data_IF_516395973462
#
_entry.id   IF_516395973462
#
_cell.length_a   1.000
_cell.length_b   1.000
_cell.length_c   1.000
_cell.angle_alpha   90.00
_cell.angle_beta   90.00
_cell.angle_gamma   90.00
#
_symmetry.space_group_name_H-M   'P 1'
#
loop_
_entity.id
_entity.type
_entity.pdbx_description
1 polymer ?
#
# COMPACT_ATOMS: atom_id res chain seq x y z
N UNK A 1 5.74 28.39 -43.63
CA UNK A 1 5.11 28.61 -42.78
C UNK A 1 5.38 28.61 -41.23
N UNK A 2 4.93 30.19 -41.32
CA UNK A 2 4.96 30.82 -40.15
C UNK A 2 3.99 31.06 -39.17
N UNK A 3 4.02 30.79 -37.68
CA UNK A 3 2.96 30.77 -36.93
C UNK A 3 3.17 31.60 -35.66
N UNK A 4 2.36 32.80 -35.40
CA UNK A 4 2.97 33.63 -34.22
C UNK A 4 1.76 33.56 -33.00
N UNK A 5 1.45 33.55 -31.97
CA UNK A 5 0.52 33.70 -31.07
C UNK A 5 1.36 35.01 -29.59
N UNK A 6 0.31 36.10 -29.92
CA UNK A 6 1.07 37.08 -28.77
C UNK A 6 -0.70 37.27 -28.20
N UNK A 7 -0.27 37.10 -26.32
CA UNK A 7 -1.27 37.44 -25.72
C UNK A 7 -0.59 38.33 -24.35
N UNK A 8 -1.06 39.60 -23.43
CA UNK A 8 -0.21 40.28 -23.01
C UNK A 8 0.58 39.89 -21.76
N UNK A 9 0.39 38.26 -21.09
CA UNK A 9 1.58 37.93 -20.33
C UNK A 9 2.66 36.57 -21.60
N UNK A 10 2.17 36.51 -22.82
CA UNK A 10 2.79 34.79 -23.10
C UNK A 10 3.07 35.41 -24.88
N UNK A 11 4.12 35.19 -25.24
CA UNK A 11 4.55 35.29 -26.90
C UNK A 11 4.85 34.20 -27.13
N UNK A 12 4.46 33.55 -28.15
CA UNK A 12 4.70 32.34 -28.79
C UNK A 12 4.93 32.51 -30.34
N UNK A 13 6.30 31.74 -30.74
CA UNK A 13 6.15 31.76 -32.19
C UNK A 13 6.76 30.41 -32.80
N UNK A 14 6.29 29.85 -33.69
CA UNK A 14 6.68 28.76 -34.40
C UNK A 14 7.06 28.59 -35.83
N UNK A 15 8.17 28.30 -35.97
CA UNK A 15 8.82 28.23 -37.25
C UNK A 15 8.99 26.79 -37.88
N UNK A 16 8.31 26.61 -39.14
CA UNK A 16 8.27 25.42 -39.70
C UNK A 16 8.09 24.36 -38.47
N UNK A 17 6.29 24.19 -38.77
CA UNK A 17 6.27 23.20 -37.78
C UNK A 17 5.99 21.93 -38.06
N UNK A 18 6.73 20.55 -37.57
CA UNK A 18 6.73 20.65 -35.92
C UNK A 18 8.67 21.15 -35.59
N UNK A 19 9.56 21.72 -36.36
CA UNK A 19 10.40 21.55 -36.21
C UNK A 19 11.35 22.64 -35.21
N UNK A 20 10.38 23.86 -34.83
CA UNK A 20 11.15 24.69 -34.44
C UNK A 20 9.95 25.83 -33.47
N UNK A 21 10.14 25.51 -32.34
CA UNK A 21 8.98 26.78 -31.96
C UNK A 21 9.59 27.19 -30.43
N UNK A 22 9.38 28.67 -29.98
CA UNK A 22 9.98 29.29 -28.96
C UNK A 22 8.62 30.18 -28.66
N UNK A 23 8.61 29.90 -26.93
CA UNK A 23 7.97 30.97 -26.35
C UNK A 23 8.29 31.56 -25.48
N UNK A 24 7.82 32.82 -24.57
CA UNK A 24 8.10 33.19 -23.22
C UNK A 24 6.65 33.54 -22.62
N UNK A 25 6.62 32.96 -20.91
CA UNK A 25 5.78 33.52 -20.03
C UNK A 25 6.35 34.61 -19.46
N UNK A 26 6.30 35.58 -19.56
CA UNK A 26 6.80 36.76 -18.68
C UNK A 26 6.04 37.39 -17.25
N UNK A 27 5.05 36.43 -16.86
CA UNK A 27 4.30 35.96 -15.75
C UNK A 27 5.16 35.44 -14.51
N UNK A 28 5.75 34.28 -15.51
CA UNK A 28 6.60 32.91 -14.65
C UNK A 28 8.13 33.30 -14.86
N UNK A 29 8.50 33.98 -15.53
CA UNK A 29 9.72 34.21 -16.11
C UNK A 29 10.17 32.84 -17.03
N UNK A 30 9.41 32.23 -17.58
CA UNK A 30 9.70 31.09 -18.49
C UNK A 30 10.05 31.49 -19.69
N UNK A 31 10.81 31.21 -20.46
CA UNK A 31 11.13 30.23 -21.68
C UNK A 31 11.24 29.29 -22.07
N UNK A 32 10.71 28.98 -22.83
CA UNK A 32 10.53 27.59 -23.75
C UNK A 32 10.85 27.67 -24.95
N UNK A 33 11.48 26.08 -25.22
CA UNK A 33 12.41 26.40 -26.73
C UNK A 33 12.15 24.65 -26.82
N UNK A 34 11.13 24.46 -28.14
CA UNK A 34 11.18 23.04 -28.75
C UNK A 34 11.42 22.78 -30.22
N UNK A 35 12.17 21.63 -30.58
CA UNK A 35 12.72 21.34 -31.57
C UNK A 35 12.52 19.93 -31.48
N UNK A 36 11.78 19.57 -33.27
CA UNK A 36 11.46 18.53 -33.35
C UNK A 36 10.03 17.84 -32.66
N UNK A 37 9.42 19.05 -32.39
CA UNK A 37 7.89 18.79 -31.48
C UNK A 37 7.31 17.52 -31.52
N UNK A 38 7.24 16.59 -30.99
CA UNK A 38 7.18 15.95 -28.78
C UNK A 38 8.87 16.16 -28.62
N UNK A 39 9.78 16.09 -29.70
CA UNK A 39 11.08 15.07 -28.67
C UNK A 39 11.50 15.68 -28.04
N UNK A 40 12.53 17.24 -28.42
CA UNK A 40 13.08 17.82 -27.91
C UNK A 40 12.64 19.45 -27.47
N UNK A 41 12.48 19.28 -25.89
CA UNK A 41 12.07 20.63 -25.04
C UNK A 41 12.60 20.54 -23.90
N UNK A 42 13.01 21.75 -24.16
CA UNK A 42 13.72 22.64 -22.71
C UNK A 42 12.64 23.72 -22.46
N UNK A 43 12.01 23.70 -21.11
CA UNK A 43 11.76 25.11 -20.59
C UNK A 43 12.77 25.24 -19.16
N UNK A 44 13.11 26.86 -19.33
CA UNK A 44 13.90 27.16 -18.20
C UNK A 44 12.92 28.73 -17.77
N UNK A 45 13.21 28.44 -16.35
CA UNK A 45 12.39 29.69 -15.74
C UNK A 45 12.57 29.54 -13.96
N UNK A 46 12.43 30.51 -13.30
CA UNK A 46 12.86 30.76 -11.60
C UNK A 46 12.25 29.89 -11.15
N UNK A 47 10.84 29.10 -11.54
CA UNK A 47 10.39 27.97 -10.44
C UNK A 47 10.58 27.14 -11.30
N UNK A 48 10.91 26.65 -12.61
CA UNK A 48 10.61 25.06 -12.95
C UNK A 48 11.89 25.24 -14.01
N UNK A 49 12.41 24.01 -14.45
CA UNK A 49 13.01 23.56 -15.10
C UNK A 49 12.64 22.53 -15.65
N UNK A 50 12.37 22.22 -17.21
CA UNK A 50 12.47 20.96 -17.99
C UNK A 50 13.34 20.90 -19.03
N UNK A 51 13.49 19.39 -19.14
CA UNK A 51 14.37 19.37 -20.38
C UNK A 51 13.90 17.63 -20.67
N UNK A 52 13.44 17.60 -21.95
CA UNK A 52 12.79 16.41 -22.22
C UNK A 52 13.49 16.29 -23.97
N UNK A 53 14.03 14.92 -24.15
CA UNK A 53 14.51 14.66 -25.04
C UNK A 53 13.93 12.70 -25.39
N UNK A 54 13.11 12.93 -25.39
CA UNK A 54 11.51 11.66 -26.19
C UNK A 54 12.28 11.18 -26.81
N UNK A 55 12.01 9.47 -26.94
CA UNK A 55 11.58 8.85 -25.41
C UNK A 55 12.55 8.36 -24.68
N UNK A 56 14.08 8.53 -24.71
CA UNK A 56 14.90 8.73 -24.11
C UNK A 56 15.14 9.13 -22.66
N UNK A 57 15.09 10.26 -22.65
CA UNK A 57 14.74 11.20 -21.12
C UNK A 57 13.74 12.05 -21.32
N UNK A 58 13.39 12.42 -19.79
CA UNK A 58 12.52 13.55 -19.34
C UNK A 58 12.64 13.75 -18.04
N UNK A 59 13.39 15.46 -17.83
CA UNK A 59 13.27 15.76 -16.21
C UNK A 59 12.76 16.97 -16.13
N UNK A 60 12.08 17.25 -15.20
CA UNK A 60 11.30 17.89 -15.06
C UNK A 60 11.64 18.06 -13.40
N UNK A 61 12.27 19.73 -13.22
CA UNK A 61 12.29 20.04 -11.74
C UNK A 61 11.67 21.27 -11.74
N UNK A 62 11.23 21.51 -10.26
CA UNK A 62 10.07 22.61 -9.40
C UNK A 62 11.15 22.84 -8.16
N UNK A 63 10.44 23.70 -7.26
CA UNK A 63 11.02 24.36 -5.96
C UNK A 63 10.42 22.94 -5.55
N UNK A 64 9.65 22.56 -4.80
CA UNK A 64 9.45 20.90 -3.84
C UNK A 64 9.36 19.91 -5.14
N UNK A 65 9.27 20.16 -6.34
CA UNK A 65 9.10 18.33 -6.71
C UNK A 65 9.98 18.10 -7.93
N UNK A 66 11.03 16.94 -7.49
CA UNK A 66 11.68 16.42 -9.43
C UNK A 66 10.93 15.05 -9.99
N UNK A 67 10.70 15.13 -11.13
CA UNK A 67 10.08 14.12 -12.19
C UNK A 67 11.28 14.11 -13.27
N UNK A 68 11.60 13.07 -13.13
CA UNK A 68 12.65 11.87 -14.29
C UNK A 68 11.92 10.77 -14.97
N UNK A 69 12.23 10.72 -15.97
CA UNK A 69 11.60 9.48 -16.57
C UNK A 69 13.07 9.56 -17.29
N UNK A 70 13.19 7.78 -17.66
CA UNK A 70 14.48 7.20 -18.31
C UNK A 70 13.68 6.03 -19.19
N UNK A 71 14.44 6.35 -20.48
CA UNK A 71 13.47 5.60 -21.78
C UNK A 71 12.26 4.91 -21.38
N UNK A 72 11.28 6.17 -21.46
CA UNK A 72 10.01 6.13 -21.19
C UNK A 72 9.60 4.87 -22.25
N UNK A 73 8.61 4.01 -21.98
CA UNK A 73 7.44 3.95 -20.44
C UNK A 73 8.46 3.24 -19.44
N UNK A 74 9.81 2.76 -19.54
CA UNK A 74 10.51 1.45 -19.03
C UNK A 74 10.87 2.27 -17.65
N UNK A 75 11.41 3.27 -17.32
CA UNK A 75 11.26 4.05 -15.69
C UNK A 75 10.76 5.31 -15.54
N UNK A 76 10.66 5.54 -14.60
CA UNK A 76 10.38 6.63 -13.75
C UNK A 76 10.67 6.75 -12.23
N UNK A 77 11.06 8.10 -12.00
CA UNK A 77 11.54 8.78 -10.75
C UNK A 77 10.45 9.63 -10.29
N UNK A 78 9.91 10.03 -9.01
CA UNK A 78 9.59 11.07 -8.68
C UNK A 78 9.57 11.45 -7.43
N UNK A 79 10.14 12.20 -7.21
CA UNK A 79 10.81 13.09 -5.68
C UNK A 79 9.54 14.20 -5.43
N UNK A 80 9.16 14.16 -4.45
CA UNK A 80 8.32 15.39 -3.70
C UNK A 80 9.47 15.80 -2.23
N UNK A 81 9.98 16.52 -2.41
CA UNK A 81 10.27 17.46 -1.00
C UNK A 81 9.91 18.58 -0.17
N UNK A 82 9.19 18.41 0.77
CA UNK A 82 9.25 20.09 1.08
C UNK A 82 9.77 19.51 3.13
N UNK A 83 9.62 20.94 3.56
CA UNK A 83 10.62 21.06 5.25
C UNK A 83 9.87 19.75 6.06
N UNK A 84 8.61 19.38 6.01
CA UNK A 84 8.12 18.28 6.66
C UNK A 84 7.77 16.94 6.18
N UNK A 85 7.72 16.52 4.91
CA UNK A 85 7.31 15.58 4.41
C UNK A 85 7.93 15.59 2.48
N UNK A 86 8.64 14.23 3.06
CA UNK A 86 9.42 13.80 1.74
C UNK A 86 8.57 11.88 1.18
N UNK A 87 9.04 12.62 0.25
CA UNK A 87 7.91 11.22 -0.74
C UNK A 87 8.90 10.84 -2.30
N UNK A 88 9.31 9.36 -2.05
CA UNK A 88 9.94 9.08 -3.69
C UNK A 88 9.33 7.99 -3.54
N UNK A 89 9.00 8.00 -5.20
CA UNK A 89 8.32 7.16 -5.96
C UNK A 89 8.64 6.42 -7.27
N UNK A 90 9.36 5.47 -7.15
CA UNK A 90 9.83 4.52 -8.51
C UNK A 90 8.33 3.82 -9.04
N UNK A 91 8.74 3.78 -10.43
CA UNK A 91 7.69 3.28 -11.11
C UNK A 91 9.04 2.07 -12.57
N UNK A 92 8.25 1.17 -12.81
CA UNK A 92 8.81 0.28 -13.54
C UNK A 92 7.69 -0.06 -14.87
N UNK A 93 7.79 0.43 -16.41
CA UNK A 93 7.13 0.30 -16.56
C UNK A 93 5.18 -0.07 -16.56
N UNK A 94 5.64 1.81 -16.47
CA UNK A 94 4.05 2.83 -15.82
C UNK A 94 3.51 2.20 -14.62
N UNK A 95 3.12 1.10 -14.25
CA UNK A 95 2.28 0.39 -13.41
C UNK A 95 2.85 -1.06 -13.14
N UNK A 96 3.63 -2.03 -13.61
CA UNK A 96 4.33 -3.00 -13.52
C UNK A 96 4.85 -3.27 -11.47
N UNK A 97 5.70 -2.53 -12.28
CA UNK A 97 6.36 -1.96 -10.36
C UNK A 97 6.23 -1.07 -9.98
N UNK A 98 5.85 -0.85 -8.96
CA UNK A 98 5.68 0.53 -8.28
C UNK A 98 6.57 0.57 -6.47
N UNK A 99 7.53 1.52 -6.35
CA UNK A 99 7.94 1.51 -4.63
C UNK A 99 7.84 2.83 -4.36
N UNK A 100 6.38 3.57 -3.62
CA UNK A 100 6.82 4.35 -3.02
C UNK A 100 7.29 4.44 -1.44
N UNK A 101 7.90 5.44 -1.07
CA UNK A 101 8.85 5.43 0.18
C UNK A 101 8.23 7.16 0.74
N UNK A 102 7.33 7.22 1.89
CA UNK A 102 6.73 8.37 2.10
C UNK A 102 7.65 8.49 3.81
N UNK A 103 8.15 9.82 4.12
CA UNK A 103 9.08 10.00 5.20
C UNK A 103 8.37 11.15 5.85
N UNK A 104 8.08 11.68 7.26
CA UNK A 104 7.87 12.69 7.59
C UNK A 104 9.09 13.25 9.00
N UNK A 105 9.58 14.55 8.67
CA UNK A 105 10.49 15.03 9.11
C UNK A 105 10.49 14.73 10.75
N UNK A 106 9.61 15.20 11.62
CA UNK A 106 9.03 15.82 12.48
C UNK A 106 9.08 14.29 13.69
N UNK A 107 8.55 13.09 12.83
CA UNK A 107 8.22 12.07 14.07
C UNK A 107 9.69 10.90 13.60
N UNK A 108 10.17 11.21 12.73
CA UNK A 108 11.01 10.53 12.08
C UNK A 108 10.43 9.01 11.69
N UNK A 109 8.97 8.59 10.80
CA UNK A 109 8.27 7.62 10.70
C UNK A 109 8.48 7.61 9.27
N UNK A 110 8.35 6.30 8.95
CA UNK A 110 8.30 6.25 7.16
C UNK A 110 7.22 5.21 7.09
N UNK A 111 6.47 5.23 5.83
CA UNK A 111 5.78 4.43 5.41
C UNK A 111 6.01 4.11 4.04
N UNK A 112 6.29 2.64 3.85
CA UNK A 112 6.65 2.29 2.33
C UNK A 112 5.28 1.26 1.76
N UNK A 113 5.75 1.37 0.43
CA UNK A 113 4.46 0.60 -0.11
C UNK A 113 4.76 -0.08 -1.84
N UNK A 114 4.93 -1.38 -1.86
CA UNK A 114 5.35 -1.95 -2.69
C UNK A 114 4.67 -2.60 -3.82
N UNK A 115 4.30 -2.63 -4.38
CA UNK A 115 3.65 -3.01 -5.60
C UNK A 115 4.18 -3.33 -6.81
N UNK A 116 4.01 -5.13 -7.42
CA UNK A 116 4.01 -5.65 -8.67
C UNK A 116 2.79 -6.53 -9.35
N UNK A 117 2.39 -5.69 -9.91
CA UNK A 117 1.17 -6.23 -10.91
C UNK A 117 1.54 -7.41 -11.76
N UNK A 118 0.61 -8.48 -11.47
CA UNK A 118 -0.79 -8.93 -10.63
C UNK A 118 -0.46 -9.62 -9.40
N UNK A 119 0.95 -9.87 -9.06
CA UNK A 119 1.31 -10.36 -8.19
C UNK A 119 1.23 -10.48 -6.41
N UNK A 120 1.47 -9.16 -6.24
CA UNK A 120 1.53 -8.63 -4.82
C UNK A 120 1.76 -7.11 -4.63
N UNK A 121 0.93 -6.86 -3.39
CA UNK A 121 1.30 -5.48 -2.72
C UNK A 121 1.72 -5.42 -1.27
N UNK A 122 2.75 -5.20 -0.95
CA UNK A 122 3.38 -5.26 0.48
C UNK A 122 3.06 -3.18 0.74
N UNK A 123 2.60 -3.36 2.18
CA UNK A 123 2.55 -1.88 2.75
C UNK A 123 3.44 -2.44 4.26
N UNK A 124 4.07 -1.39 4.65
CA UNK A 124 4.52 -1.36 5.90
C UNK A 124 4.05 1.07 6.07
N UNK A 125 3.59 0.43 7.72
CA UNK A 125 2.69 1.77 7.99
C UNK A 125 3.69 2.25 9.35
N UNK A 126 3.65 3.07 9.39
CA UNK A 126 4.77 4.10 10.05
C UNK A 126 4.44 3.95 11.61
N UNK A 127 3.52 3.01 11.90
CA UNK A 127 3.81 2.00 13.04
C UNK A 127 4.25 1.34 13.91
N UNK A 128 4.90 0.57 12.51
CA UNK A 128 5.36 -1.04 12.41
C UNK A 128 4.63 -1.96 11.36
N UNK A 129 3.44 -1.45 11.48
CA UNK A 129 2.63 -2.80 10.59
C UNK A 129 2.45 -2.63 9.42
N UNK A 130 2.95 -3.65 9.50
CA UNK A 130 3.28 -4.67 7.48
C UNK A 130 2.10 -5.54 7.21
N UNK A 131 2.29 -5.32 5.80
CA UNK A 131 1.13 -5.78 4.80
C UNK A 131 1.11 -6.29 3.79
N UNK A 132 1.10 -7.82 4.06
CA UNK A 132 1.26 -8.69 2.27
C UNK A 132 -0.05 -9.00 1.79
N UNK A 133 -0.28 -8.58 0.82
CA UNK A 133 -1.70 -8.69 -0.20
C UNK A 133 -1.29 -9.13 -1.62
N UNK A 134 -1.98 -10.68 -2.04
CA UNK A 134 -2.26 -11.34 -2.84
C UNK A 134 -3.50 -11.18 -3.64
N UNK A 135 -3.97 -11.58 -4.93
CA UNK A 135 -3.08 -10.74 -6.20
C UNK A 135 -3.31 -9.40 -5.75
N UNK A 136 -2.38 -8.19 -6.24
CA UNK A 136 -2.69 -6.94 -6.81
C UNK A 136 -3.27 -6.84 -8.21
N UNK A 137 -4.35 -6.52 -8.46
CA UNK A 137 -4.82 -6.83 -9.25
C UNK A 137 -5.21 -5.21 -10.19
N UNK A 138 -5.71 -4.19 -9.00
CA UNK A 138 -5.82 -2.76 -9.33
C UNK A 138 -5.21 -1.57 -8.58
N UNK A 139 -4.69 -2.42 -7.71
CA UNK A 139 -3.75 -0.88 -6.37
C UNK A 139 -2.30 -0.81 -7.30
N UNK A 140 -1.93 -1.28 -8.43
CA UNK A 140 -0.91 -0.83 -9.06
C UNK A 140 -1.22 0.67 -10.31
N UNK A 141 -2.50 0.03 -10.70
CA UNK A 141 -2.98 0.55 -11.72
C UNK A 141 -4.14 2.16 -11.22
N UNK A 142 -4.63 1.87 -10.01
CA UNK A 142 -5.65 2.80 -9.10
C UNK A 142 -4.90 3.37 -8.07
N UNK A 143 -3.99 4.51 -8.17
CA UNK A 143 -3.27 5.14 -7.05
C UNK A 143 -4.29 5.99 -5.96
N UNK A 144 -5.73 5.60 -5.52
CA UNK A 144 -6.77 6.00 -5.24
C UNK A 144 -7.10 5.27 -4.22
N UNK A 145 -6.59 5.64 -2.66
CA UNK A 145 -6.81 4.79 -1.56
C UNK A 145 -8.74 3.97 -1.26
N UNK A 146 -9.35 5.14 -1.52
CA UNK A 146 -10.78 4.80 -1.95
C UNK A 146 -11.58 3.82 -2.49
N UNK A 147 -10.69 3.65 -3.93
CA UNK A 147 -11.43 2.29 -4.46
C UNK A 147 -11.06 1.26 -4.04
N UNK A 148 -9.16 0.97 -3.88
CA UNK A 148 -8.95 -0.01 -3.13
C UNK A 148 -9.93 -0.77 -1.97
N UNK A 149 -10.31 0.01 -1.01
CA UNK A 149 -11.20 -0.62 -0.35
C UNK A 149 -12.07 -1.04 -0.15
N UNK A 150 -13.07 -0.80 -1.33
CA UNK A 150 -14.82 -1.00 -1.67
C UNK A 150 -13.61 -2.44 -2.73
N UNK A 151 -13.51 -2.62 -3.01
CA UNK A 151 -13.57 -3.75 -4.45
C UNK A 151 -12.31 -4.82 -4.09
N UNK A 152 -10.84 -4.33 -3.24
CA UNK A 152 -10.26 -5.27 -3.13
C UNK A 152 -10.12 -6.80 -2.78
N UNK A 153 -11.24 -5.95 -1.82
CA UNK A 153 -11.82 -7.57 -0.94
C UNK A 153 -12.46 -8.67 -2.23
N UNK A 154 -12.71 -8.14 -3.47
CA UNK A 154 -13.21 -9.35 -4.30
C UNK A 154 -12.31 -10.35 -5.19
N UNK A 155 -11.01 -9.90 -4.69
CA UNK A 155 -9.80 -10.63 -5.53
C UNK A 155 -9.44 -11.35 -4.08
N UNK A 156 -8.44 -10.46 -3.27
CA UNK A 156 -7.74 -10.82 -2.09
C UNK A 156 -7.67 -12.21 -1.76
N UNK A 157 -7.27 -13.10 -2.34
CA UNK A 157 -7.20 -14.38 -1.45
C UNK A 157 -6.10 -15.00 -0.51
N UNK A 158 -4.89 -14.11 -0.67
CA UNK A 158 -4.14 -13.77 0.37
C UNK A 158 -3.67 -12.40 1.24
N UNK A 159 -4.32 -12.70 2.75
CA UNK A 159 -4.01 -11.22 3.31
C UNK A 159 -2.93 -11.39 4.63
N UNK A 160 -1.86 -11.03 4.77
CA UNK A 160 -0.74 -11.66 5.82
C UNK A 160 -0.50 -10.17 5.97
N UNK A 161 -1.22 -9.67 7.60
CA UNK A 161 -0.44 -8.70 8.46
C UNK A 161 0.58 -9.21 9.43
N UNK A 162 1.53 -8.27 9.74
CA UNK A 162 2.15 -8.62 11.28
C UNK A 162 2.82 -7.00 11.38
N UNK A 163 3.24 -7.26 12.79
CA UNK A 163 4.17 -6.16 13.57
C UNK A 163 5.50 -6.52 14.15
N UNK A 164 6.49 -5.73 14.31
CA UNK A 164 7.01 -5.84 15.36
C UNK A 164 7.66 -6.63 16.52
N UNK A 165 5.88 -6.34 17.19
CA UNK A 165 5.78 -6.93 18.56
C UNK A 165 5.72 -8.62 18.19
N UNK A 166 6.03 -8.78 16.95
CA UNK A 166 5.13 -10.67 16.96
C UNK A 166 4.12 -10.84 16.73
N UNK A 167 2.80 -9.86 16.77
CA UNK A 167 1.64 -10.48 16.04
C UNK A 167 2.07 -10.43 14.55
N UNK A 168 0.95 -11.65 14.58
CA UNK A 168 0.37 -11.77 13.06
C UNK A 168 -0.37 -12.41 12.72
N UNK A 169 -1.69 -11.68 11.72
CA UNK A 169 -2.65 -12.25 11.08
C UNK A 169 -2.35 -12.73 9.89
N UNK A 170 -3.09 -13.95 9.41
CA UNK A 170 -3.13 -14.26 7.64
C UNK A 170 -4.47 -14.52 7.58
N UNK A 171 -5.45 -14.31 6.33
CA UNK A 171 -6.31 -14.50 5.68
C UNK A 171 -6.46 -15.39 4.47
N UNK A 172 -7.00 -16.58 4.02
CA UNK A 172 -6.38 -17.28 2.74
C UNK A 172 -8.20 -17.32 2.45
N UNK A 173 -8.67 -17.37 0.76
CA UNK A 173 -9.43 -17.14 0.07
C UNK A 173 -11.12 -16.96 0.91
N UNK A 174 -10.33 -15.43 1.16
CA UNK A 174 -12.17 -14.68 2.01
C UNK A 174 -12.37 -15.27 3.36
N UNK A 175 -10.91 -15.47 3.99
CA UNK A 175 -10.90 -16.08 5.49
C UNK A 175 -11.89 -17.49 5.69
N UNK A 176 -11.65 -18.56 4.48
CA UNK A 176 -12.05 -19.86 4.26
C UNK A 176 -10.53 -20.46 5.35
N UNK A 177 -9.44 -20.17 5.28
CA UNK A 177 -8.47 -20.23 6.17
C UNK A 177 -7.92 -18.67 7.03
N UNK A 178 -8.25 -18.72 8.06
CA UNK A 178 -8.31 -17.48 9.23
C UNK A 178 -6.85 -18.40 9.98
N UNK A 179 -5.66 -17.31 10.23
CA UNK A 179 -4.90 -18.02 11.50
C UNK A 179 -4.37 -16.50 12.09
N UNK A 180 -4.31 -16.45 13.60
CA UNK A 180 -3.62 -15.46 14.37
C UNK A 180 -2.95 -15.33 15.80
N UNK A 181 -1.85 -14.81 15.75
CA UNK A 181 -0.84 -15.10 16.71
C UNK A 181 -0.75 -14.02 17.00
N UNK A 182 -1.07 -13.66 18.71
CA UNK A 182 -0.73 -12.61 19.48
C UNK A 182 0.55 -12.46 20.33
N UNK A 183 1.25 -11.97 20.91
CA UNK A 183 1.99 -12.58 22.34
C UNK A 183 1.50 -13.24 23.18
N UNK A 184 0.23 -13.75 23.49
CA UNK A 184 -0.47 -14.58 24.12
C UNK A 184 -2.01 -15.37 23.61
N UNK A 185 -2.02 -14.89 22.45
CA UNK A 185 -3.30 -15.93 21.79
C UNK A 185 -2.37 -16.90 20.71
N UNK A 186 -3.25 -17.75 20.66
CA UNK A 186 -3.09 -18.30 19.22
C UNK A 186 -4.84 -18.65 18.77
N UNK A 187 -4.81 -18.54 17.52
CA UNK A 187 -6.26 -18.45 16.92
C UNK A 187 -5.83 -19.44 15.55
N UNK A 188 -6.92 -20.15 15.55
CA UNK A 188 -7.16 -20.09 14.11
C UNK A 188 -8.57 -21.06 13.51
N UNK A 189 -8.87 -20.73 12.59
CA UNK A 189 -9.87 -21.02 11.68
C UNK A 189 -10.20 -21.62 10.25
N UNK A 190 -10.67 -22.41 9.70
CA UNK A 190 -11.52 -23.01 9.24
C UNK A 190 -12.77 -23.33 8.54
N UNK A 191 -13.37 -22.17 7.76
CA UNK A 191 -14.52 -21.90 7.97
C UNK A 191 -15.74 -22.95 6.86
N UNK A 192 -16.55 -23.48 7.23
CA UNK A 192 -17.34 -23.21 8.51
C UNK A 192 -17.01 -24.41 9.79
N UNK A 193 -16.13 -25.18 9.44
CA UNK A 193 -15.81 -26.39 9.84
C UNK A 193 -15.29 -26.64 11.17
N UNK A 194 -13.93 -25.98 11.53
CA UNK A 194 -13.59 -25.64 12.67
C UNK A 194 -12.69 -24.27 12.88
N UNK A 195 -12.91 -23.91 13.94
CA UNK A 195 -12.17 -22.85 15.00
C UNK A 195 -11.62 -22.80 16.27
N UNK A 196 -10.55 -22.69 15.84
CA UNK A 196 -9.91 -22.80 17.58
C UNK A 196 -9.47 -21.49 17.98
N UNK A 197 -9.85 -20.80 19.40
CA UNK A 197 -8.81 -20.38 20.41
C UNK A 197 -7.98 -20.31 21.47
N UNK A 198 -7.16 -19.87 21.71
CA UNK A 198 -6.23 -20.63 22.64
C UNK A 198 -5.39 -18.96 23.56
N UNK A 199 -5.47 -19.02 24.43
CA UNK A 199 -4.89 -17.82 25.46
C UNK A 199 -4.48 -18.71 26.93
N UNK A 200 -3.86 -17.77 27.76
CA UNK A 200 -3.16 -18.12 28.82
C UNK A 200 -4.64 -18.57 29.65
N UNK A 201 -5.13 -19.91 29.96
CA UNK A 201 -5.90 -20.42 30.88
C UNK A 201 -6.92 -20.11 30.06
N UNK A 202 -7.12 -20.30 28.91
CA UNK A 202 -8.63 -20.14 28.14
C UNK A 202 -7.89 -20.92 27.25
N UNK A 203 -9.39 -21.99 26.67
CA UNK A 203 -9.13 -22.66 25.02
C UNK A 203 -10.18 -22.36 24.78
N UNK A 204 -11.37 -22.53 23.64
CA UNK A 204 -12.20 -22.60 23.02
C UNK A 204 -11.74 -23.27 21.74
N UNK A 205 -12.71 -24.55 21.19
CA UNK A 205 -12.91 -24.85 20.22
C UNK A 205 -14.36 -25.03 19.50
N UNK A 206 -14.91 -24.22 19.02
CA UNK A 206 -15.94 -24.67 17.80
C UNK A 206 -15.98 -25.90 16.60
N UNK A 207 -16.77 -26.98 16.59
CA UNK A 207 -17.05 -26.74 15.35
C UNK A 207 -18.50 -27.35 14.46
N UNK A 208 -18.34 -26.59 13.55
CA UNK A 208 -19.51 -26.33 12.41
C UNK A 208 -20.23 -25.01 13.08
N UNK A 209 -19.22 -23.90 12.71
CA UNK A 209 -20.04 -22.70 13.82
C UNK A 209 -20.89 -22.92 15.06
N UNK A 210 -20.32 -23.57 15.80
CA UNK A 210 -20.90 -23.74 17.08
C UNK A 210 -21.73 -24.87 17.10
N UNK A 211 -21.67 -25.57 16.75
CA UNK A 211 -22.81 -26.39 16.31
C UNK A 211 -22.42 -27.74 17.87
N UNK A 212 -20.86 -27.99 17.62
CA UNK A 212 -20.15 -28.38 19.25
C UNK A 212 -19.53 -27.32 19.60
N UNK A 213 -19.46 -26.81 20.58
CA UNK A 213 -18.39 -26.04 21.07
C UNK A 213 -17.93 -26.51 22.52
N UNK A 214 -16.76 -26.25 22.77
CA UNK A 214 -15.48 -26.55 23.85
C UNK A 214 -15.06 -25.28 24.14
N UNK A 215 -15.03 -24.87 26.04
CA UNK A 215 -14.80 -24.24 26.19
C UNK A 215 -13.93 -24.58 27.39
N UNK A 216 -12.67 -23.91 27.86
CA UNK A 216 -12.24 -24.12 29.06
C UNK A 216 -11.32 -22.92 29.24
N UNK A 217 -12.10 -22.48 30.63
CA UNK A 217 -11.28 -21.00 31.79
C UNK A 217 -10.64 -21.87 32.81
N UNK A 218 -9.80 -21.16 33.52
CA UNK A 218 -8.71 -21.56 34.50
C UNK A 218 -9.83 -22.37 35.63
N UNK A 219 -10.67 -22.34 35.85
CA UNK A 219 -11.57 -23.60 36.82
C UNK A 219 -13.14 -24.34 35.99
N UNK A 220 -13.22 -23.73 35.13
CA UNK A 220 -14.49 -24.28 34.35
C UNK A 220 -14.50 -25.16 33.00
N UNK A 221 -14.69 -26.19 33.00
CA UNK A 221 -15.06 -26.63 31.44
C UNK A 221 -16.25 -26.67 31.07
N UNK A 222 -16.81 -26.67 29.75
CA UNK A 222 -17.95 -25.94 29.23
C UNK A 222 -18.57 -27.02 27.98
N UNK A 223 -19.03 -27.87 27.58
CA UNK A 223 -19.76 -28.50 26.20
C UNK A 223 -21.01 -27.98 26.11
N UNK A 224 -20.93 -27.59 24.86
CA UNK A 224 -22.50 -26.55 24.38
C UNK A 224 -22.41 -27.61 23.22
N UNK A 225 -23.97 -28.15 22.87
CA UNK A 225 -24.54 -28.70 21.63
C UNK A 225 -25.36 -27.82 20.96
N UNK A 226 -25.79 -27.93 19.54
CA UNK A 226 -26.52 -27.11 19.24
C UNK A 226 -27.04 -25.78 19.63
N UNK A 227 -25.97 -24.86 19.70
CA UNK A 227 -26.11 -23.57 20.23
C UNK A 227 -26.86 -22.94 21.14
N UNK A 228 -27.25 -24.57 22.04
CA UNK A 228 -27.92 -24.31 23.56
C UNK A 228 -27.13 -23.68 24.60
N UNK A 229 -27.41 -22.55 25.43
CA UNK A 229 -27.00 -22.25 26.35
C UNK A 229 -26.98 -22.51 27.45
N UNK A 230 -27.10 -23.84 27.25
CA UNK A 230 -27.33 -25.08 28.86
C UNK A 230 -25.82 -25.86 28.12
N UNK A 231 -25.25 -25.30 28.71
CA UNK A 231 -24.03 -26.76 27.87
C UNK A 231 -23.84 -27.52 29.41
N UNK A 232 -23.16 -29.07 29.22
CA UNK A 232 -22.66 -29.74 30.67
C UNK A 232 -21.49 -29.17 30.89
N UNK A 233 -21.16 -28.48 31.98
CA UNK A 233 -20.58 -27.28 33.21
C UNK A 233 -20.12 -28.71 33.84
N UNK A 234 -18.35 -28.31 33.79
CA UNK A 234 -17.59 -29.34 34.65
C UNK A 234 -16.22 -28.69 35.57
N UNK A 235 -16.45 -28.62 36.82
CA UNK A 235 -14.97 -28.18 37.23
C UNK A 235 -14.13 -28.79 37.26
N UNK A 236 -13.13 -28.15 36.71
CA UNK A 236 -11.60 -28.90 36.78
C UNK A 236 -11.30 -28.72 38.27
N UNK A 237 -11.41 -29.84 38.97
CA UNK A 237 -10.58 -30.14 40.02
C UNK A 237 -8.74 -29.88 39.80
N UNK A 238 -8.72 -28.54 40.56
CA UNK A 238 -7.17 -27.99 40.68
C UNK A 238 -6.99 -29.18 41.96
N UNK A 239 -6.22 -30.13 41.41
CA UNK A 239 -5.04 -31.02 42.40
C UNK A 239 -4.73 -29.87 42.83
N UNK A 240 -4.80 -29.94 44.48
CA UNK A 240 -4.35 -28.96 45.56
C UNK A 240 -3.52 -30.56 45.95
N UNK A 241 -2.29 -30.57 45.19
CA UNK A 241 -1.03 -30.98 46.47
C UNK A 241 -0.75 -30.29 47.46
N UNK A 242 -1.64 -30.33 48.40
CA UNK A 242 -1.12 -29.49 49.89
C UNK A 242 -1.04 -30.70 50.50
N UNK A 243 0.08 -31.28 51.37
CA UNK A 243 -0.03 -32.14 52.37
C UNK A 243 -0.37 -33.59 52.57
N UNK A 244 0.37 -34.25 53.28
CA UNK A 244 0.44 -34.96 53.80
C UNK A 244 1.77 -35.94 53.84
N UNK A 245 3.08 -36.29 53.38
CA UNK A 245 3.86 -36.97 55.26
C UNK A 245 5.76 -36.25 54.93
#
# INVERSE_FOLDING_TARGET
LYASFDSPSVSSRTWLWPFFGYSTDSKKDEEERDYLWPLLLTVTGSKRTVTKFLPFYSDERSEDATKSWYLWPFYRNDTLQSPHYRQERDKVLFFLFSNTVESWAQDGKERRRMALWPLFLYSSSADGEKRLTLPALVEPILDREGIEILWAPLWRIYVQQWNEQGDSSLSLFWNLYWHDRSKDSLGWELFPLYRQRSAPLFLEVQILKGLINYSESSSRRRLSLFWLPFGYDWQGETSAQESTH
#
